data_IF_278220895997
#
_entry.id   IF_278220895997
#
_cell.length_a   1.000
_cell.length_b   1.000
_cell.length_c   1.000
_cell.angle_alpha   90.00
_cell.angle_beta   90.00
_cell.angle_gamma   90.00
#
_symmetry.space_group_name_H-M   'P 1'
#
loop_
_entity.id
_entity.type
_entity.pdbx_description
1 polymer ?
#
# COMPACT_ATOMS: atom_id res chain seq x y z
N UNK A 1 -14.83 -8.85 -5.01
CA UNK A 1 -15.76 -8.74 -5.95
C UNK A 1 -16.25 -9.75 -6.62
N UNK A 2 -15.46 -10.53 -6.36
CA UNK A 2 -16.50 -11.96 -7.61
C UNK A 2 -17.35 -12.32 -6.26
N UNK A 3 -17.11 -12.74 -4.99
CA UNK A 3 -17.95 -13.36 -3.85
C UNK A 3 -19.44 -12.20 -3.49
N UNK A 4 -19.14 -11.40 -3.47
CA UNK A 4 -20.03 -10.06 -3.61
C UNK A 4 -20.89 -9.97 -5.00
N UNK A 5 -20.84 -9.59 -5.58
CA UNK A 5 -20.98 -10.03 -7.20
C UNK A 5 -22.22 -11.69 -7.00
N UNK A 6 -21.76 -12.56 -6.57
CA UNK A 6 -22.34 -13.67 -6.48
C UNK A 6 -23.31 -13.59 -5.30
N UNK A 7 -23.05 -13.32 -4.71
CA UNK A 7 -23.71 -13.01 -3.25
C UNK A 7 -25.41 -12.14 -3.49
N UNK A 8 -25.09 -10.79 -4.24
CA UNK A 8 -25.92 -9.74 -5.02
C UNK A 8 -26.98 -10.63 -6.30
N UNK A 9 -26.29 -11.59 -6.90
CA UNK A 9 -26.58 -12.57 -8.43
C UNK A 9 -26.67 -11.24 -9.20
N UNK A 10 -25.70 -10.81 -9.68
CA UNK A 10 -25.58 -9.71 -10.00
C UNK A 10 -24.83 -10.42 -11.49
N UNK A 11 -25.55 -10.39 -12.72
CA UNK A 11 -24.36 -11.59 -13.89
C UNK A 11 -23.86 -10.49 -14.74
N UNK A 12 -23.36 -10.85 -15.52
CA UNK A 12 -21.77 -10.59 -15.99
C UNK A 12 -22.25 -9.60 -17.10
N UNK A 13 -23.46 -9.44 -17.84
CA UNK A 13 -24.01 -9.10 -18.71
C UNK A 13 -24.51 -7.48 -18.24
N UNK A 14 -25.05 -7.45 -16.76
CA UNK A 14 -25.16 -5.96 -16.51
C UNK A 14 -24.36 -5.06 -16.16
N UNK A 15 -23.02 -5.45 -16.46
CA UNK A 15 -21.85 -4.59 -16.30
C UNK A 15 -22.02 -3.16 -15.32
N UNK A 16 -22.82 -3.75 -13.95
CA UNK A 16 -22.57 -3.26 -13.07
C UNK A 16 -21.10 -2.45 -12.66
N UNK A 17 -21.01 -1.59 -11.73
CA UNK A 17 -19.35 -0.83 -11.49
C UNK A 17 -19.43 -1.92 -10.18
N UNK A 18 -18.07 -1.68 -10.15
CA UNK A 18 -17.53 -2.08 -8.48
C UNK A 18 -17.82 -1.40 -7.11
N UNK A 19 -18.00 -0.04 -7.62
CA UNK A 19 -18.52 0.92 -6.48
C UNK A 19 -19.78 0.43 -6.31
N UNK A 20 -20.86 0.03 -7.34
CA UNK A 20 -22.58 0.02 -7.22
C UNK A 20 -22.47 -1.34 -6.34
N UNK A 21 -21.32 -2.55 -6.90
CA UNK A 21 -21.33 -3.53 -6.13
C UNK A 21 -21.16 -3.49 -4.53
N UNK A 22 -19.99 -2.55 -4.05
CA UNK A 22 -19.84 -2.31 -2.70
C UNK A 22 -21.10 -1.45 -2.12
N UNK A 23 -21.60 -0.46 -3.02
CA UNK A 23 -22.63 0.04 -2.40
C UNK A 23 -24.00 -0.39 -1.87
N UNK A 24 -24.48 -1.36 -2.66
CA UNK A 24 -25.49 -2.78 -2.59
C UNK A 24 -25.47 -3.54 -1.15
N UNK A 25 -23.62 -3.74 -1.42
CA UNK A 25 -23.40 -4.70 0.18
C UNK A 25 -23.14 -3.74 0.75
N UNK A 26 -23.78 -2.80 1.46
CA UNK A 26 -23.58 -1.47 2.34
C UNK A 26 -21.93 -1.66 3.07
N UNK A 27 -20.56 -1.45 1.70
CA UNK A 27 -19.73 -1.49 1.74
C UNK A 27 -18.58 -0.38 1.66
N UNK A 28 -17.63 0.31 2.37
CA UNK A 28 -17.16 1.34 1.80
C UNK A 28 -16.09 0.76 0.59
N UNK A 29 -15.98 1.33 -0.31
CA UNK A 29 -14.88 1.13 -0.80
C UNK A 29 -13.35 0.96 -0.27
N UNK A 30 -12.43 0.33 0.50
CA UNK A 30 -11.59 0.25 1.30
C UNK A 30 -10.55 0.49 0.46
N UNK A 31 -10.70 1.08 -1.16
CA UNK A 31 -9.42 0.81 -1.42
C UNK A 31 -8.07 1.41 -1.05
N UNK A 32 -8.15 2.99 -0.54
CA UNK A 32 -7.45 3.81 0.10
C UNK A 32 -6.29 2.31 1.19
N UNK A 33 -7.31 2.25 1.66
CA UNK A 33 -6.66 1.00 2.73
C UNK A 33 -5.62 0.26 2.18
N UNK A 34 -6.09 -0.98 1.19
CA UNK A 34 -6.00 -1.64 1.00
C UNK A 34 -4.74 -1.33 -0.77
N UNK A 35 -4.49 -0.54 -0.63
CA UNK A 35 -3.61 0.44 -0.88
C UNK A 35 -2.12 0.56 -0.68
N UNK A 36 -2.64 1.33 0.74
CA UNK A 36 -1.58 1.30 1.99
C UNK A 36 -0.90 0.06 2.88
N UNK A 37 -1.73 -0.68 2.26
CA UNK A 37 -1.50 -1.99 3.06
C UNK A 37 -0.44 -2.69 2.39
N UNK A 38 -1.09 -2.97 0.60
CA UNK A 38 -0.19 -3.75 0.09
C UNK A 38 1.23 -2.48 -0.30
N UNK A 39 1.21 -2.08 -0.75
CA UNK A 39 2.46 -0.79 -0.10
C UNK A 39 3.42 -1.33 0.96
N UNK A 40 2.84 -0.95 1.98
CA UNK A 40 3.96 -1.05 3.42
C UNK A 40 4.42 -2.80 3.43
N UNK A 41 3.01 -3.86 2.93
CA UNK A 41 3.84 -4.93 3.22
C UNK A 41 4.72 -5.33 1.82
N UNK A 42 4.73 -5.09 0.69
CA UNK A 42 5.99 -4.62 -0.30
C UNK A 42 7.44 -4.05 -0.15
N UNK A 43 7.13 -3.23 0.63
CA UNK A 43 8.07 -2.07 1.52
C UNK A 43 8.87 -3.05 2.50
N UNK A 44 8.11 -3.76 3.38
CA UNK A 44 8.52 -4.89 4.71
C UNK A 44 9.30 -6.32 2.96
N UNK A 45 8.40 -6.52 2.50
CA UNK A 45 8.78 -7.74 1.76
C UNK A 45 10.47 -7.21 1.22
N UNK A 46 10.48 -6.25 0.16
CA UNK A 46 11.92 -5.90 -0.19
C UNK A 46 13.12 -6.17 1.20
N UNK A 47 12.51 -4.92 1.96
CA UNK A 47 13.53 -5.13 3.31
C UNK A 47 14.05 -6.70 4.31
N UNK A 48 13.31 -7.40 4.14
CA UNK A 48 13.57 -8.71 4.72
C UNK A 48 13.62 -9.87 3.90
N UNK A 49 13.87 -9.67 2.58
CA UNK A 49 13.90 -10.73 1.31
C UNK A 49 15.20 -10.70 0.78
N UNK A 50 15.93 -11.69 1.49
CA UNK A 50 17.45 -12.21 0.71
C UNK A 50 17.55 -11.82 -0.63
N UNK A 51 16.40 -11.92 -1.29
CA UNK A 51 16.91 -12.12 -2.95
C UNK A 51 16.94 -10.30 -3.70
N UNK A 52 16.53 -9.57 -2.43
CA UNK A 52 16.13 -7.84 -2.87
C UNK A 52 17.02 -7.28 -2.72
N UNK A 53 18.38 -7.38 -1.91
CA UNK A 53 19.30 -7.00 -1.44
C UNK A 53 19.87 -5.79 -2.22
N UNK A 54 20.00 -5.83 -3.56
CA UNK A 54 19.95 -4.36 -4.46
C UNK A 54 19.42 -3.62 -4.29
N UNK A 55 17.99 -4.11 -4.45
CA UNK A 55 16.42 -3.02 -4.17
C UNK A 55 16.60 -2.46 -2.86
N UNK A 56 16.65 -3.39 -1.61
CA UNK A 56 17.18 -2.83 -0.53
C UNK A 56 18.38 -1.71 -0.78
N UNK A 57 19.60 -2.00 -0.51
CA UNK A 57 20.67 -0.77 -0.96
C UNK A 57 20.00 0.05 -1.77
N UNK A 58 19.30 0.39 -3.06
CA UNK A 58 18.66 1.49 -3.66
C UNK A 58 17.75 2.16 -3.18
N UNK A 59 17.15 1.46 -2.05
CA UNK A 59 15.83 1.80 -1.12
C UNK A 59 16.85 2.79 0.22
N UNK A 60 17.39 2.14 1.15
CA UNK A 60 18.25 2.58 2.02
C UNK A 60 19.25 3.76 1.49
N UNK A 61 19.63 3.73 0.46
CA UNK A 61 20.14 5.09 -0.26
C UNK A 61 19.83 6.04 -0.31
N UNK A 62 20.33 7.37 0.28
CA UNK A 62 19.52 8.55 0.42
C UNK A 62 20.70 9.28 -0.86
N UNK A 63 20.06 9.41 -1.89
CA UNK A 63 20.94 10.36 -2.94
C UNK A 63 20.81 12.07 -2.92
N UNK A 64 21.78 12.54 -2.48
CA UNK A 64 21.88 13.90 -2.33
C UNK A 64 21.19 14.97 -3.53
N UNK A 65 20.74 15.84 -3.33
CA UNK A 65 20.42 16.85 -4.46
C UNK A 65 18.62 16.43 -4.58
N UNK A 66 18.15 17.38 -5.61
CA UNK A 66 16.71 17.71 -5.94
C UNK A 66 16.16 16.88 -7.25
N UNK A 67 14.92 16.12 -7.06
CA UNK A 67 14.69 15.29 -8.07
C UNK A 67 14.39 16.58 -9.43
N UNK A 68 14.43 15.83 -10.68
CA UNK A 68 14.82 16.28 -11.71
C UNK A 68 13.58 16.37 -12.40
N UNK A 69 13.19 17.39 -13.26
CA UNK A 69 12.39 18.29 -13.67
C UNK A 69 11.17 17.38 -14.49
N UNK A 70 10.05 16.98 -14.30
CA UNK A 70 9.12 15.97 -14.99
C UNK A 70 9.40 14.90 -13.79
N UNK A 71 10.03 14.25 -13.11
CA UNK A 71 10.14 13.18 -12.11
C UNK A 71 9.09 13.46 -11.39
N UNK A 72 8.18 12.36 -10.66
CA UNK A 72 6.95 12.69 -9.54
C UNK A 72 7.41 13.70 -8.31
N UNK A 73 7.01 14.48 -7.85
CA UNK A 73 7.19 15.28 -7.10
C UNK A 73 7.21 14.59 -5.41
N UNK A 74 6.24 13.32 -5.69
CA UNK A 74 5.84 12.52 -4.36
C UNK A 74 6.87 10.96 -4.70
N UNK A 75 7.73 10.68 -3.89
CA UNK A 75 8.37 9.21 -4.00
C UNK A 75 7.57 8.11 -3.46
N UNK A 76 7.62 7.06 -3.65
CA UNK A 76 6.87 6.15 -2.87
C UNK A 76 7.40 6.13 -1.16
N UNK A 77 8.64 6.17 -0.56
CA UNK A 77 9.32 6.73 0.58
C UNK A 77 8.36 7.86 0.86
N UNK A 78 8.68 9.25 0.49
CA UNK A 78 7.74 10.14 0.51
C UNK A 78 6.17 9.93 1.10
N UNK A 79 5.44 8.97 0.09
CA UNK A 79 4.26 8.85 0.04
C UNK A 79 4.10 7.68 1.47
N UNK A 80 4.36 6.89 1.82
CA UNK A 80 4.29 6.27 2.77
C UNK A 80 4.86 7.09 3.89
N UNK A 81 5.65 8.03 4.10
CA UNK A 81 5.83 8.72 5.56
C UNK A 81 4.69 9.80 5.80
N UNK A 82 3.69 10.57 4.69
CA UNK A 82 3.02 11.07 4.65
C UNK A 82 2.10 10.09 5.10
N UNK A 83 1.16 8.91 4.80
CA UNK A 83 0.05 8.26 5.03
C UNK A 83 0.53 7.35 6.46
N UNK A 84 1.45 7.36 6.81
CA UNK A 84 1.83 6.28 7.85
C UNK A 84 2.28 7.58 9.47
N UNK A 85 2.29 8.77 9.24
CA UNK A 85 2.92 10.23 9.67
C UNK A 85 4.23 9.83 10.54
N UNK A 86 5.29 8.49 9.95
CA UNK A 86 6.49 9.05 10.57
C UNK A 86 7.38 9.38 10.40
N UNK A 87 8.38 9.50 10.52
CA UNK A 87 9.99 9.35 10.28
C UNK A 87 10.39 8.13 8.84
N UNK A 88 11.46 8.62 8.49
CA UNK A 88 11.79 7.79 7.48
C UNK A 88 12.72 6.08 8.05
N UNK A 89 13.50 6.75 9.11
CA UNK A 89 14.01 5.52 10.26
C UNK A 89 12.63 4.72 11.25
N UNK A 90 11.46 4.98 11.73
CA UNK A 90 10.75 4.85 12.09
C UNK A 90 9.87 3.94 11.06
N UNK A 91 9.79 4.40 9.67
CA UNK A 91 9.60 3.67 8.37
C UNK A 91 10.10 2.58 8.39
N UNK A 92 11.58 2.60 8.18
CA UNK A 92 12.34 1.38 8.01
C UNK A 92 12.43 0.26 8.75
N UNK A 93 12.18 0.94 10.50
CA UNK A 93 12.11 0.07 11.65
C UNK A 93 11.04 -0.97 11.30
N UNK A 94 9.37 0.03 11.29
CA UNK A 94 8.39 -0.90 11.04
C UNK A 94 8.31 -1.97 10.05
N UNK A 95 9.22 -1.31 9.32
CA UNK A 95 8.56 -2.04 7.35
C UNK A 95 9.95 -3.81 8.04
N UNK A 96 11.12 -3.59 8.60
CA UNK A 96 11.84 -4.60 9.40
C UNK A 96 11.38 -5.22 9.79
N UNK A 97 9.87 -5.33 11.07
CA UNK A 97 9.26 -6.17 11.55
C UNK A 97 8.11 -6.58 11.20
N UNK A 98 7.45 -8.00 11.21
CA UNK A 98 6.94 -8.48 10.34
C UNK A 98 5.52 -8.12 11.51
N UNK A 99 5.84 -8.35 12.52
CA UNK A 99 4.96 -7.83 14.00
C UNK A 99 4.67 -6.42 13.91
N UNK A 100 5.24 -5.45 13.70
CA UNK A 100 4.96 -4.12 13.51
C UNK A 100 4.12 -3.96 12.35
N UNK A 101 4.45 -3.98 11.27
CA UNK A 101 3.74 -4.33 10.20
C UNK A 101 2.32 -4.29 10.29
N UNK A 102 2.11 -5.48 11.11
CA UNK A 102 0.70 -6.27 11.30
C UNK A 102 -0.27 -5.14 11.88
N UNK A 103 0.89 -4.78 13.30
CA UNK A 103 -0.09 -3.67 13.81
C UNK A 103 -0.34 -2.09 13.13
N UNK A 104 0.30 -1.99 12.54
CA UNK A 104 0.14 -0.59 11.49
C UNK A 104 -0.65 -0.81 10.42
N UNK A 105 -0.94 -2.26 10.07
CA UNK A 105 -2.23 -2.26 9.45
C UNK A 105 -3.52 -2.54 10.00
N UNK A 106 -3.54 -2.94 11.00
CA UNK A 106 -4.68 -3.23 11.93
C UNK A 106 -5.40 -2.03 12.42
N UNK A 107 -4.33 -0.85 12.40
CA UNK A 107 -4.52 0.44 13.03
C UNK A 107 -5.00 1.29 11.69
N UNK A 108 -5.13 1.24 10.24
CA UNK A 108 -5.47 1.24 9.38
C UNK A 108 -7.55 1.90 8.97
N UNK A 109 -7.50 2.96 9.20
CA UNK A 109 -8.92 3.28 9.36
C UNK A 109 -9.53 3.25 7.52
#
# INVERSE_FOLDING_TARGET
MWCYRRMLRIPWTDRVTNVEVLRRMNKNMELEHTIKKRKLEYLGHILRGTKYKMLNLILEGRIEGRRSRGRRRKSWRSNLREWFECDDQELMRIARDKNEIAIVISNLQ
#
